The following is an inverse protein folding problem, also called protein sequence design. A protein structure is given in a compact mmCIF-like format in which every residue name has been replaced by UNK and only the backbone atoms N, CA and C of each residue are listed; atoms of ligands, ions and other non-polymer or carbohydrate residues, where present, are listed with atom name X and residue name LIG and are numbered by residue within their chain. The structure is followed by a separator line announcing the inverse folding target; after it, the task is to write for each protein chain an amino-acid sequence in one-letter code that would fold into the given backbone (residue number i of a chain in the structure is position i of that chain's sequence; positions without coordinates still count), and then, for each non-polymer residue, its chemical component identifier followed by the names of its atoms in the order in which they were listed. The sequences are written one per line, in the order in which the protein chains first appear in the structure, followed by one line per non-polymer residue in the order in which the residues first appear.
data_IF_875503233771
#
_entry.id   IF_875503233771
#
_cell.length_a   1.000
_cell.length_b   1.000
_cell.length_c   1.000
_cell.angle_alpha   90.00
_cell.angle_beta   90.00
_cell.angle_gamma   90.00
#
_symmetry.space_group_name_H-M   'P 1'
#
loop_
_entity.id
_entity.type
_entity.pdbx_description
1 polymer ?
#
# COMPACT_ATOMS: atom_id res chain seq x y z
N UNK A 1 -16.64 7.33 -13.84
CA UNK A 1 -15.77 7.51 -12.51
C UNK A 1 -16.10 8.37 -11.48
N UNK A 2 -16.39 8.13 -10.23
CA UNK A 2 -17.28 9.01 -9.55
C UNK A 2 -15.52 10.18 -8.91
N UNK A 3 -15.93 11.22 -8.98
CA UNK A 3 -14.79 12.62 -9.09
C UNK A 3 -14.67 12.61 -7.58
N UNK A 4 -13.27 12.26 -7.08
CA UNK A 4 -12.88 12.51 -5.70
C UNK A 4 -12.54 13.91 -5.59
N UNK A 5 -13.04 13.68 -4.40
CA UNK A 5 -12.83 15.50 -3.85
C UNK A 5 -11.14 15.69 -3.82
N UNK A 6 -10.39 16.54 -4.24
CA UNK A 6 -9.24 16.83 -3.97
C UNK A 6 -9.16 17.73 -2.88
N UNK A 7 -7.92 17.76 -1.72
CA UNK A 7 -7.61 18.60 -1.10
C UNK A 7 -7.06 19.97 -1.49
N UNK A 8 -6.40 20.06 -3.06
CA UNK A 8 -5.68 21.06 -3.56
C UNK A 8 -6.31 21.75 -4.11
N UNK A 9 -7.87 21.55 -4.63
CA UNK A 9 -8.80 21.63 -4.96
C UNK A 9 -9.38 22.68 -3.91
N UNK A 10 -9.60 21.77 -2.71
CA UNK A 10 -10.12 22.73 -1.34
C UNK A 10 -9.07 24.08 -1.13
N UNK A 11 -7.66 24.08 -1.35
CA UNK A 11 -6.91 25.06 -1.06
C UNK A 11 -7.05 26.45 -2.25
N UNK A 12 -6.91 25.15 -3.59
CA UNK A 12 -7.31 26.67 -4.74
C UNK A 12 -8.53 27.58 -4.46
N UNK A 13 -9.78 27.17 -3.58
CA UNK A 13 -11.23 27.37 -3.71
C UNK A 13 -11.22 28.62 -2.15
N UNK A 14 -9.76 28.60 -1.52
CA UNK A 14 -9.83 29.03 0.14
C UNK A 14 -10.80 28.18 0.84
N UNK A 15 -10.99 27.11 0.74
CA UNK A 15 -12.02 26.50 1.96
C UNK A 15 -11.11 26.14 3.18
N UNK A 16 -10.15 26.09 3.03
CA UNK A 16 -9.16 25.68 3.97
C UNK A 16 -8.53 26.77 5.04
N UNK A 17 -8.31 28.09 4.79
CA UNK A 17 -7.96 28.53 5.27
C UNK A 17 -8.95 29.16 7.17
N UNK A 18 -8.08 29.09 8.28
CA UNK A 18 -8.60 29.23 9.66
C UNK A 18 -9.14 27.75 9.93
N UNK A 19 -9.10 26.66 8.95
CA UNK A 19 -9.67 25.78 9.10
C UNK A 19 -8.88 24.23 9.86
N UNK A 20 -9.91 23.18 10.69
CA UNK A 20 -8.72 22.32 11.28
C UNK A 20 -8.85 20.92 10.46
N UNK A 21 -7.52 20.73 9.59
CA UNK A 21 -7.49 19.63 8.99
C UNK A 21 -6.75 18.67 9.72
N UNK A 22 -7.47 17.46 9.67
CA UNK A 22 -7.23 15.98 10.11
C UNK A 22 -6.33 15.40 8.64
N UNK A 23 -4.91 15.54 8.31
CA UNK A 23 -4.27 14.49 7.80
C UNK A 23 -3.74 13.09 8.30
N UNK A 24 -4.20 12.41 7.78
CA UNK A 24 -3.84 10.76 7.73
C UNK A 24 -2.74 10.62 6.57
N UNK A 25 -1.37 10.69 7.31
CA UNK A 25 -0.26 10.50 6.39
C UNK A 25 0.20 9.04 6.35
N UNK A 26 0.69 8.44 5.47
CA UNK A 26 1.85 7.12 6.03
C UNK A 26 3.34 7.61 6.13
N UNK A 27 3.14 7.88 7.64
CA UNK A 27 4.77 7.61 8.30
C UNK A 27 4.99 6.71 8.75
N UNK A 28 5.00 5.07 8.29
CA UNK A 28 5.04 4.02 8.91
C UNK A 28 6.52 3.73 8.29
N UNK A 29 7.49 4.16 9.07
CA UNK A 29 9.14 4.61 8.64
C UNK A 29 9.56 2.54 9.03
N UNK A 30 10.68 2.63 8.27
CA UNK A 30 11.73 1.27 8.86
C UNK A 30 12.92 2.30 9.87
N UNK A 31 12.48 1.26 11.15
CA UNK A 31 13.88 1.72 12.58
C UNK A 31 14.33 0.66 12.79
N UNK A 32 15.63 0.75 13.04
CA UNK A 32 17.00 -0.01 13.92
C UNK A 32 16.31 -0.13 15.11
N UNK A 33 17.15 -1.07 16.08
CA UNK A 33 17.13 -1.57 17.36
C UNK A 33 17.09 -0.80 18.19
N UNK A 34 17.73 0.74 18.18
CA UNK A 34 17.27 1.66 18.75
C UNK A 34 16.17 3.02 18.57
N UNK A 35 15.76 2.50 17.62
CA UNK A 35 14.38 3.25 17.10
C UNK A 35 14.69 4.59 16.37
N UNK A 36 15.86 4.72 15.83
CA UNK A 36 16.28 5.19 15.01
C UNK A 36 15.05 5.49 13.24
N UNK A 37 15.04 6.26 12.89
CA UNK A 37 14.76 5.86 11.13
C UNK A 37 15.60 5.49 10.77
N UNK A 38 15.84 4.64 10.16
CA UNK A 38 16.92 4.21 9.00
C UNK A 38 16.68 4.40 7.15
N UNK A 39 15.57 4.72 7.04
CA UNK A 39 14.56 5.44 5.65
C UNK A 39 13.37 6.27 5.75
N UNK A 40 13.60 7.37 5.70
CA UNK A 40 12.64 8.61 5.57
C UNK A 40 11.68 8.94 4.69
N UNK A 41 12.03 8.13 3.27
CA UNK A 41 11.37 8.24 2.16
C UNK A 41 9.50 8.91 2.40
N UNK A 42 8.73 7.96 3.21
CA UNK A 42 7.55 8.40 3.72
C UNK A 42 7.53 9.67 4.37
N UNK A 43 8.39 10.00 5.22
CA UNK A 43 7.49 11.40 5.86
C UNK A 43 8.23 12.40 5.14
N UNK A 44 9.20 12.50 3.81
CA UNK A 44 9.33 13.24 3.03
C UNK A 44 8.27 13.90 1.94
N UNK A 45 7.58 12.38 1.48
CA UNK A 45 6.69 12.54 0.43
C UNK A 45 5.40 12.84 1.41
N UNK A 46 5.11 12.52 2.44
CA UNK A 46 3.84 13.75 3.66
C UNK A 46 4.47 15.27 3.49
N UNK A 47 5.85 15.66 3.51
CA UNK A 47 5.74 17.14 4.02
C UNK A 47 5.09 18.13 2.54
N UNK A 48 4.88 17.86 1.34
CA UNK A 48 4.16 18.79 0.23
C UNK A 48 2.44 18.74 1.04
N UNK A 49 1.73 17.92 1.37
CA UNK A 49 0.19 17.95 1.86
C UNK A 49 0.33 18.89 3.31
N UNK A 50 1.06 18.63 4.06
CA UNK A 50 0.98 19.52 5.05
C UNK A 50 1.64 20.90 5.12
N UNK A 51 2.57 21.17 4.17
CA UNK A 51 3.07 22.29 3.80
C UNK A 51 2.11 22.87 3.04
N UNK A 52 1.63 22.08 2.48
CA UNK A 52 0.26 23.34 1.68
C UNK A 52 -1.13 23.31 2.56
N UNK A 53 -1.18 22.69 3.69
CA UNK A 53 -2.22 22.95 4.58
C UNK A 53 -1.50 24.52 5.49
N UNK A 54 -0.33 24.10 5.69
CA UNK A 54 0.22 25.63 6.84
C UNK A 54 0.35 26.85 5.81
N UNK A 55 0.70 26.37 4.25
CA UNK A 55 0.48 27.53 3.63
C UNK A 55 -0.67 28.27 3.44
N UNK A 56 -1.91 27.58 3.07
CA UNK A 56 -2.99 27.75 3.06
C UNK A 56 -3.54 28.43 4.82
N UNK A 57 -2.86 28.51 5.66
CA UNK A 57 -3.25 29.22 7.16
C UNK A 57 -4.40 27.92 7.80
N UNK A 58 -4.15 26.76 7.45
CA UNK A 58 -4.82 25.44 8.12
C UNK A 58 -4.66 25.66 9.77
N UNK A 59 -4.80 25.13 10.22
CA UNK A 59 -4.74 24.69 11.75
C UNK A 59 -4.50 22.82 11.95
N UNK A 60 -3.31 22.45 11.55
CA UNK A 60 -2.60 20.57 10.77
C UNK A 60 -2.35 20.00 12.16
N UNK A 61 -3.59 18.94 12.07
CA UNK A 61 -3.38 17.35 12.66
C UNK A 61 -2.84 16.58 11.91
N UNK A 62 -1.77 15.81 12.15
CA UNK A 62 -1.34 15.24 11.47
C UNK A 62 -1.31 13.47 11.85
N UNK A 63 -1.50 12.61 11.65
CA UNK A 63 -1.25 11.25 12.27
C UNK A 63 -1.27 10.07 11.18
N UNK A 64 -0.57 8.87 11.99
CA UNK A 64 -0.20 7.76 10.84
C UNK A 64 -0.13 6.50 12.07
N UNK A 65 0.16 5.77 11.30
CA UNK A 65 0.41 4.22 12.29
C UNK A 65 1.73 4.24 12.29
N UNK A 66 2.58 3.38 13.16
CA UNK A 66 3.74 3.10 13.18
C UNK A 66 3.81 1.34 13.77
N UNK A 67 4.47 0.74 12.43
CA UNK A 67 4.66 -0.85 13.04
C UNK A 67 3.37 -1.63 13.43
N UNK A 68 3.19 -2.23 14.35
CA UNK A 68 2.05 -2.93 14.65
C UNK A 68 1.98 -3.64 16.29
N UNK A 69 1.59 -2.18 16.82
CA UNK A 69 0.86 -2.21 18.25
C UNK A 69 -0.14 -3.02 18.56
N UNK A 70 -0.09 -3.52 19.94
CA UNK A 70 -1.84 -4.04 20.60
C UNK A 70 -2.35 -2.60 21.07
N UNK A 71 -3.50 -2.74 20.42
CA UNK A 71 -4.43 -1.61 20.49
C UNK A 71 -4.53 -1.53 21.91
N UNK A 72 -5.04 0.01 22.43
CA UNK A 72 -4.96 -0.03 23.83
C UNK A 72 -4.02 -0.50 25.17
N UNK A 73 -2.78 -0.72 24.41
CA UNK A 73 -1.54 -0.99 24.88
C UNK A 73 -0.58 0.14 24.37
N UNK A 74 -0.04 1.44 24.80
CA UNK A 74 1.07 1.89 24.28
C UNK A 74 2.35 1.60 24.81
N UNK A 75 3.63 1.35 24.22
CA UNK A 75 4.83 1.41 24.47
C UNK A 75 5.82 2.44 23.73
N UNK A 76 7.01 2.49 24.61
CA UNK A 76 7.78 3.19 23.70
C UNK A 76 8.31 3.24 22.24
N UNK A 77 8.48 2.65 22.15
CA UNK A 77 8.94 1.55 20.67
C UNK A 77 7.81 2.15 19.67
N UNK A 78 6.15 1.94 20.11
CA UNK A 78 5.56 2.38 19.08
C UNK A 78 5.06 3.68 18.97
N UNK A 79 6.01 4.67 19.43
CA UNK A 79 5.45 6.21 19.83
C UNK A 79 6.32 6.58 18.13
N UNK A 80 5.55 7.83 17.58
CA UNK A 80 5.65 8.83 16.59
C UNK A 80 6.76 9.70 16.93
N UNK A 81 7.44 9.50 18.15
CA UNK A 81 8.40 10.75 18.39
C UNK A 81 9.93 11.07 17.69
N UNK A 82 9.98 9.69 16.93
CA UNK A 82 11.15 9.96 15.97
C UNK A 82 10.76 10.54 14.64
N UNK A 83 9.74 10.24 14.54
CA UNK A 83 8.71 10.91 13.45
C UNK A 83 8.52 12.43 13.30
N UNK A 84 8.57 12.86 14.63
CA UNK A 84 8.13 14.41 14.80
C UNK A 84 8.84 14.99 15.04
N UNK A 85 10.48 14.58 15.08
CA UNK A 85 11.38 15.46 15.46
C UNK A 85 11.82 15.51 13.61
N UNK A 86 11.54 14.35 12.86
CA UNK A 86 12.27 14.24 11.55
C UNK A 86 11.52 15.37 10.93
N UNK A 87 9.75 15.32 10.52
CA UNK A 87 9.40 16.40 10.12
C UNK A 87 9.57 17.49 10.92
N UNK A 88 9.99 17.94 12.01
CA UNK A 88 10.03 18.96 12.77
C UNK A 88 11.39 19.61 11.65
N UNK A 89 12.65 18.51 11.65
CA UNK A 89 13.75 18.93 10.80
C UNK A 89 13.42 19.86 9.22
N UNK A 90 12.38 18.71 8.36
CA UNK A 90 11.91 18.78 6.73
C UNK A 90 11.30 20.21 6.79
N UNK A 91 10.36 20.56 7.96
CA UNK A 91 9.52 21.68 7.59
C UNK A 91 10.05 22.87 8.49
N UNK A 92 11.20 22.48 8.49
CA UNK A 92 11.84 24.29 9.67
C UNK A 92 10.90 24.77 10.55
N UNK A 93 10.55 23.96 11.61
CA UNK A 93 9.64 24.47 12.48
C UNK A 93 9.25 23.38 13.60
N UNK A 94 8.99 23.57 14.74
CA UNK A 94 8.40 22.66 15.39
C UNK A 94 7.00 22.24 15.41
N UNK A 95 6.88 20.44 15.51
CA UNK A 95 6.35 19.66 14.92
C UNK A 95 5.86 18.97 16.48
N UNK A 96 4.78 19.48 17.46
CA UNK A 96 4.84 19.11 18.75
C UNK A 96 3.76 17.52 18.55
N UNK A 97 4.64 16.54 19.23
CA UNK A 97 3.70 15.66 19.30
C UNK A 97 2.63 15.50 20.68
N UNK A 98 1.07 15.05 20.41
CA UNK A 98 0.29 14.95 21.25
C UNK A 98 0.17 13.71 21.84
N UNK A 99 0.51 13.04 22.40
CA UNK A 99 -0.32 11.75 22.58
C UNK A 99 -1.68 11.54 22.62
N UNK A 100 -2.34 12.01 23.63
CA UNK A 100 -4.02 11.93 24.23
C UNK A 100 -4.80 12.64 23.44
N UNK A 101 -5.00 12.25 21.88
CA UNK A 101 -5.36 13.44 21.16
C UNK A 101 -7.02 12.63 20.51
N UNK A 102 -7.51 11.82 21.09
CA UNK A 102 -8.57 11.05 20.29
C UNK A 102 -10.24 12.08 21.29
N UNK A 103 -9.84 12.45 22.67
CA UNK A 103 -10.48 13.48 23.18
C UNK A 103 -10.73 14.94 22.92
N UNK A 104 -9.88 15.60 22.39
CA UNK A 104 -9.40 16.90 22.12
C UNK A 104 -7.91 16.93 21.52
N UNK A 105 -7.97 18.25 20.89
CA UNK A 105 -6.39 18.47 20.42
C UNK A 105 -6.57 19.78 20.47
N UNK A 106 -5.82 20.58 21.12
CA UNK A 106 -5.65 22.43 20.72
C UNK A 106 -4.35 22.68 19.62
N UNK A 107 -4.51 22.99 18.34
CA UNK A 107 -3.81 23.20 17.81
C UNK A 107 -4.13 24.87 16.47
N UNK A 108 -3.91 25.83 16.90
CA UNK A 108 -3.47 27.16 16.17
C UNK A 108 -4.00 27.24 14.60
N UNK A 109 -4.41 28.28 14.29
CA UNK A 109 -4.36 28.30 12.20
C UNK A 109 -2.92 28.84 12.23
N UNK A 110 -1.99 27.78 11.56
CA UNK A 110 -0.45 28.49 10.24
C UNK A 110 0.10 27.25 11.45
N UNK A 111 -0.35 26.12 12.42
CA UNK A 111 0.76 25.43 12.87
C UNK A 111 0.23 24.04 12.66
N UNK A 112 1.06 23.13 13.39
CA UNK A 112 0.92 21.91 13.20
C UNK A 112 1.26 20.88 13.82
N UNK A 113 1.06 19.94 14.49
CA UNK A 113 0.94 18.98 15.35
C UNK A 113 0.98 17.48 14.76
N UNK A 114 1.73 16.19 15.42
CA UNK A 114 1.68 15.13 15.28
C UNK A 114 0.80 14.54 16.21
N UNK A 115 -0.56 13.96 15.97
CA UNK A 115 -1.12 12.75 17.05
C UNK A 115 -0.40 11.49 16.99
N UNK A 116 -0.14 11.00 18.11
CA UNK A 116 0.37 9.48 18.34
C UNK A 116 -0.32 8.78 18.26
N UNK A 117 0.55 7.38 17.69
CA UNK A 117 0.36 6.42 16.68
C UNK A 117 -0.93 6.30 16.74
N UNK A 118 -2.02 6.27 15.90
CA UNK A 118 -3.65 5.64 15.97
C UNK A 118 -4.27 4.41 16.05
N UNK A 119 -2.64 3.33 16.24
CA UNK A 119 -3.09 2.26 16.18
C UNK A 119 -3.06 2.06 17.66
N UNK A 120 -2.31 2.17 18.27
CA UNK A 120 -2.82 2.20 19.49
C UNK A 120 -3.96 2.78 20.14
N UNK A 121 -4.89 3.23 19.54
CA UNK A 121 -6.52 2.94 19.90
C UNK A 121 -7.60 1.79 19.69
N UNK A 122 -7.95 1.94 20.93
CA UNK A 122 -8.94 0.51 21.06
C UNK A 122 -10.03 0.89 19.78
N UNK A 123 -10.08 -0.04 18.68
CA UNK A 123 -11.14 0.10 17.39
C UNK A 123 -10.56 0.56 16.37
N UNK A 124 -9.11 1.16 16.11
CA UNK A 124 -8.67 1.40 14.81
C UNK A 124 -8.26 0.38 13.83
N UNK A 125 -8.52 -0.53 14.12
CA UNK A 125 -8.47 -1.85 13.08
C UNK A 125 -9.66 -2.23 13.04
N UNK A 126 -10.41 -2.16 13.93
CA UNK A 126 -12.28 -2.93 13.69
C UNK A 126 -12.61 -1.51 12.85
N UNK A 127 -12.34 -0.16 12.64
CA UNK A 127 -13.02 0.73 12.25
C UNK A 127 -14.14 0.75 12.74
N UNK A 128 -13.98 1.33 13.97
CA UNK A 128 -14.85 1.64 15.36
C UNK A 128 -15.72 3.02 14.95
N UNK A 129 -16.96 2.75 14.94
CA UNK A 129 -18.06 4.22 14.47
C UNK A 129 -17.78 5.01 15.81
N UNK A 130 -17.60 4.62 16.90
CA UNK A 130 -17.72 6.05 18.41
C UNK A 130 -15.98 6.33 18.01
N UNK A 131 -15.05 5.71 18.01
CA UNK A 131 -13.51 6.25 17.46
C UNK A 131 -13.64 7.21 16.51
N UNK A 132 -14.32 6.27 15.02
CA UNK A 132 -14.13 7.51 13.93
C UNK A 132 -15.01 9.08 13.96
N UNK A 133 -16.50 8.92 15.00
CA UNK A 133 -16.87 10.02 15.05
C UNK A 133 -16.19 11.03 16.28
N UNK A 134 -15.55 10.39 17.16
CA UNK A 134 -14.64 11.21 18.14
C UNK A 134 -13.22 11.74 17.19
N UNK A 135 -12.90 11.61 16.38
CA UNK A 135 -11.46 11.68 15.52
C UNK A 135 -12.47 12.82 14.56
N UNK A 136 -13.25 12.37 13.90
CA UNK A 136 -14.04 13.34 12.58
C UNK A 136 -14.50 14.70 13.65
N UNK A 137 -14.69 15.00 14.80
CA UNK A 137 -15.29 16.40 15.91
C UNK A 137 -13.77 16.86 15.59
N UNK A 138 -12.53 16.63 15.62
CA UNK A 138 -11.31 17.26 15.88
C UNK A 138 -11.38 18.49 14.56
N UNK A 139 -12.13 17.60 13.34
CA UNK A 139 -11.90 18.24 11.71
C UNK A 139 -12.71 19.23 11.61
N UNK A 140 -12.70 20.03 10.60
CA UNK A 140 -13.77 20.44 9.67
C UNK A 140 -13.31 19.93 8.06
N UNK A 141 -12.09 19.41 7.96
CA UNK A 141 -11.89 18.56 6.56
C UNK A 141 -10.60 17.39 7.33
N UNK A 142 -10.99 16.45 6.26
CA UNK A 142 -10.30 15.45 6.33
C UNK A 142 -9.49 15.19 5.58
N UNK A 143 -8.47 14.82 5.15
CA UNK A 143 -7.22 14.22 4.03
C UNK A 143 -6.74 12.93 4.42
N UNK A 144 -6.76 12.23 3.60
CA UNK A 144 -6.64 10.86 3.54
C UNK A 144 -5.49 11.01 2.53
N UNK A 145 -4.53 10.67 2.82
CA UNK A 145 -2.89 11.20 1.95
C UNK A 145 -2.07 9.73 2.16
N UNK A 146 -2.90 9.05 2.59
CA UNK A 146 -2.16 7.28 2.65
C UNK A 146 -2.23 6.05 1.70
N UNK A 147 -1.99 6.21 0.76
CA UNK A 147 -2.26 5.48 -0.23
C UNK A 147 -2.07 3.86 0.17
N UNK A 148 -1.01 3.41 0.49
CA UNK A 148 -0.53 2.55 0.94
C UNK A 148 -1.60 1.97 2.13
N UNK A 149 -2.35 2.52 2.67
CA UNK A 149 -3.62 2.00 3.71
C UNK A 149 -4.75 1.66 3.32
N UNK A 150 -5.01 2.76 1.94
CA UNK A 150 -6.10 2.66 1.43
C UNK A 150 -6.99 1.44 1.49
N UNK A 151 -6.48 0.67 1.44
CA UNK A 151 -7.27 -1.38 1.14
C UNK A 151 -7.74 -1.26 2.29
N UNK A 152 -7.57 -0.48 3.70
CA UNK A 152 -7.95 -1.62 4.78
C UNK A 152 -9.21 -0.45 5.02
N UNK A 153 -10.37 -1.22 5.74
CA UNK A 153 -11.28 -0.10 6.52
C UNK A 153 -10.85 -0.38 8.33
N UNK A 154 -9.65 0.83 8.43
CA UNK A 154 -9.62 1.32 9.66
C UNK A 154 -10.24 2.99 10.08
N UNK A 155 -10.09 3.16 11.33
CA UNK A 155 -11.07 4.34 11.80
C UNK A 155 -10.41 5.68 11.31
N UNK A 156 -8.62 5.79 10.97
CA UNK A 156 -8.13 6.87 10.53
C UNK A 156 -8.58 6.63 8.83
N UNK A 157 -8.85 6.00 8.27
CA UNK A 157 -8.78 5.50 6.39
C UNK A 157 -10.12 5.84 6.11
N UNK A 158 -11.02 5.06 6.84
CA UNK A 158 -12.74 4.55 6.18
C UNK A 158 -13.73 5.57 7.05
N UNK A 159 -13.17 5.07 8.45
CA UNK A 159 -14.23 5.54 9.50
C UNK A 159 -14.50 6.83 9.63
N UNK A 160 -13.05 7.92 9.95
CA UNK A 160 -13.11 8.98 9.89
C UNK A 160 -13.86 9.62 8.66
N UNK A 161 -13.90 9.10 7.75
CA UNK A 161 -14.30 10.14 6.43
C UNK A 161 -15.57 9.72 5.83
N UNK A 162 -15.99 8.93 6.63
CA UNK A 162 -18.00 8.98 6.62
C UNK A 162 -18.60 9.85 7.67
N UNK A 163 -17.81 10.09 8.73
CA UNK A 163 -18.52 11.19 9.87
C UNK A 163 -17.94 12.95 9.97
N UNK A 164 -16.56 13.09 9.35
CA UNK A 164 -16.00 14.34 8.45
C UNK A 164 -17.39 15.27 7.83
N UNK A 165 -17.16 16.50 8.37
CA UNK A 165 -17.57 17.86 7.62
C UNK A 165 -17.23 17.00 6.32
N UNK A 166 -16.32 17.64 5.87
CA UNK A 166 -15.38 17.22 4.46
C UNK A 166 -14.25 16.51 4.53
N UNK A 167 -14.51 14.96 3.44
CA UNK A 167 -13.37 14.14 3.43
C UNK A 167 -13.03 14.24 1.82
N UNK A 168 -11.30 14.21 1.81
CA UNK A 168 -11.13 14.44 0.18
C UNK A 168 -9.55 13.57 0.13
N UNK A 169 -9.35 13.28 -1.04
CA UNK A 169 -8.24 12.63 -1.15
C UNK A 169 -6.80 13.74 -0.89
N UNK A 170 -5.64 13.86 -0.06
CA UNK A 170 -4.64 14.30 -0.52
C UNK A 170 -3.45 14.22 -1.65
N UNK A 171 -2.72 14.73 -1.96
CA UNK A 171 -1.76 15.13 -3.52
C UNK A 171 -1.60 13.55 -3.78
N UNK A 172 -0.99 13.07 -2.66
CA UNK A 172 0.10 11.20 -2.84
C UNK A 172 -1.34 10.51 -3.32
N UNK A 173 -2.28 10.60 -2.47
CA UNK A 173 -3.63 9.48 -3.12
C UNK A 173 -4.33 10.11 -4.07
N UNK A 174 -4.34 11.30 -4.40
CA UNK A 174 -5.00 11.74 -5.60
C UNK A 174 -3.63 11.52 -6.63
N UNK A 175 -3.04 11.08 -6.68
CA UNK A 175 -1.85 11.01 -7.72
C UNK A 175 -1.82 9.68 -8.19
N UNK A 176 -1.87 8.81 -6.66
CA UNK A 176 -1.94 7.26 -7.32
C UNK A 176 -3.25 6.88 -8.18
N UNK A 177 -4.07 7.58 -7.79
CA UNK A 177 -5.64 7.31 -7.96
C UNK A 177 -5.95 7.50 -9.89
N UNK A 178 -5.37 9.07 -9.72
CA UNK A 178 -4.57 9.37 -11.23
C UNK A 178 -3.73 8.11 -12.11
N UNK A 179 -2.87 8.03 -11.73
CA UNK A 179 -1.94 6.74 -11.89
C UNK A 179 -2.57 5.72 -12.41
N UNK A 180 -3.36 4.95 -11.48
CA UNK A 180 -3.94 3.70 -11.43
C UNK A 180 -5.23 3.85 -12.01
N UNK A 181 -6.33 5.08 -12.46
CA UNK A 181 -6.97 5.27 -12.92
C UNK A 181 -7.13 5.22 -15.09
N UNK A 182 -5.43 6.11 -14.99
CA UNK A 182 -5.07 5.65 -16.37
C UNK A 182 -4.71 4.80 -16.78
N UNK A 183 -3.72 4.03 -16.33
CA UNK A 183 -3.52 2.70 -16.51
C UNK A 183 -4.93 1.61 -16.97
N UNK A 184 -5.96 1.71 -15.87
CA UNK A 184 -6.97 0.93 -16.07
C UNK A 184 -7.94 1.48 -16.85
N UNK A 185 -8.36 2.28 -17.32
CA UNK A 185 -9.46 2.81 -17.90
C UNK A 185 -9.12 3.21 -19.50
N UNK A 186 -8.10 3.86 -20.13
CA UNK A 186 -7.40 4.13 -21.66
C UNK A 186 -6.05 4.01 -21.24
N UNK A 187 -5.56 3.14 -20.96
CA UNK A 187 -3.95 2.41 -21.33
C UNK A 187 -3.64 3.28 -22.58
N UNK A 188 -2.04 3.06 -22.55
CA UNK A 188 -1.31 3.20 -24.36
C UNK A 188 -0.80 1.70 -23.87
N UNK A 189 -1.16 0.97 -25.22
CA UNK A 189 -1.05 -0.55 -25.38
C UNK A 189 0.61 -0.57 -25.87
N UNK A 190 1.60 -2.04 -25.83
CA UNK A 190 0.84 -2.96 -24.49
C UNK A 190 0.68 -1.83 -23.45
N UNK A 191 -0.28 -2.70 -22.54
CA UNK A 191 -0.61 -2.99 -21.11
C UNK A 191 0.04 -4.20 -20.75
N UNK A 192 1.08 -3.82 -19.42
CA UNK A 192 1.45 -5.46 -19.45
C UNK A 192 1.16 -5.12 -17.46
N UNK A 193 0.95 -6.25 -17.21
CA UNK A 193 0.67 -6.72 -15.35
C UNK A 193 1.76 -7.55 -14.85
N UNK A 194 2.06 -7.41 -13.82
CA UNK A 194 2.63 -8.35 -13.22
C UNK A 194 2.54 -8.60 -11.85
N UNK A 195 2.03 -9.71 -11.68
CA UNK A 195 1.52 -10.01 -10.18
C UNK A 195 2.41 -11.64 -10.04
N UNK A 196 2.68 -11.03 -8.98
CA UNK A 196 3.70 -12.21 -7.81
C UNK A 196 3.19 -12.56 -6.43
N UNK A 197 3.37 -13.15 -5.65
CA UNK A 197 2.97 -13.71 -4.51
C UNK A 197 3.03 -15.06 -3.97
N UNK A 198 2.70 -15.45 -3.29
CA UNK A 198 3.01 -17.17 -2.62
C UNK A 198 1.79 -17.93 -3.25
N UNK A 199 0.53 -17.18 -3.00
CA UNK A 199 -0.77 -17.85 -3.37
C UNK A 199 -1.70 -17.05 -4.00
N UNK A 200 -2.16 -17.99 -5.53
CA UNK A 200 -3.17 -17.86 -6.34
C UNK A 200 -4.34 -17.20 -5.56
N UNK A 201 -4.80 -17.81 -4.35
CA UNK A 201 -6.15 -17.90 -3.80
C UNK A 201 -6.15 -16.22 -3.42
N UNK A 202 -5.37 -15.43 -3.16
CA UNK A 202 -5.19 -14.18 -2.24
C UNK A 202 -5.44 -13.42 -3.61
N UNK A 203 -5.15 -13.53 -4.40
CA UNK A 203 -5.27 -12.81 -5.98
C UNK A 203 -5.60 -13.31 -7.10
N UNK A 204 -7.08 -14.17 -6.85
CA UNK A 204 -7.44 -14.71 -7.91
C UNK A 204 -8.73 -13.40 -8.47
N UNK A 205 -9.02 -12.82 -8.00
CA UNK A 205 -10.49 -11.89 -8.49
C UNK A 205 -9.45 -11.02 -8.98
N UNK A 206 -8.00 -10.42 -8.16
CA UNK A 206 -7.04 -9.19 -8.92
C UNK A 206 -6.44 -9.99 -11.03
N UNK A 207 -6.11 -11.46 -10.43
CA UNK A 207 -5.44 -11.74 -11.80
C UNK A 207 -6.96 -11.94 -12.78
N UNK A 208 -8.41 -12.38 -12.36
CA UNK A 208 -8.84 -12.56 -13.26
C UNK A 208 -9.27 -11.18 -14.24
N UNK A 209 -9.66 -10.44 -12.98
CA UNK A 209 -9.46 -8.61 -13.86
C UNK A 209 -8.46 -8.08 -15.03
N UNK A 210 -7.83 -8.68 -14.67
CA UNK A 210 -6.28 -8.06 -15.00
C UNK A 210 -6.48 -8.69 -16.76
N UNK A 211 -6.71 -10.03 -16.34
CA UNK A 211 -6.66 -11.18 -17.62
C UNK A 211 -7.58 -10.30 -18.45
N UNK A 212 -8.54 -9.75 -18.30
CA UNK A 212 -9.80 -8.60 -19.10
C UNK A 212 -8.92 -7.92 -19.69
N UNK A 213 -8.38 -7.07 -19.26
CA UNK A 213 -7.68 -5.51 -19.55
C UNK A 213 -5.94 -5.63 -20.11
N UNK A 214 -5.36 -6.33 -19.50
CA UNK A 214 -4.04 -6.28 -20.34
C UNK A 214 -3.49 -6.75 -21.56
N UNK A 215 -2.62 -6.51 -21.78
CA UNK A 215 -1.62 -7.52 -23.02
C UNK A 215 -1.09 -8.55 -22.84
N UNK A 216 -0.97 -8.54 -21.33
CA UNK A 216 0.57 -9.71 -21.05
C UNK A 216 0.00 -9.34 -19.91
N UNK A 217 -0.09 -10.66 -19.08
CA UNK A 217 -0.15 -10.66 -17.35
C UNK A 217 0.98 -11.61 -17.15
N UNK A 218 1.94 -10.97 -16.78
CA UNK A 218 3.19 -12.09 -16.10
C UNK A 218 2.89 -12.21 -14.84
N UNK A 219 3.21 -13.66 -14.04
CA UNK A 219 2.85 -14.35 -13.18
C UNK A 219 3.96 -14.42 -12.35
N UNK A 220 4.37 -14.40 -10.90
CA UNK A 220 5.65 -14.66 -10.86
C UNK A 220 5.56 -15.21 -9.21
N UNK A 221 6.91 -15.83 -8.47
CA UNK A 221 6.06 -16.50 -7.25
C UNK A 221 5.71 -18.10 -7.36
N UNK A 222 4.72 -18.26 -5.94
CA UNK A 222 4.14 -19.08 -6.34
C UNK A 222 3.01 -19.02 -6.88
N UNK A 223 2.16 -18.55 -6.94
CA UNK A 223 1.54 -18.14 -8.34
C UNK A 223 2.26 -18.78 -9.46
N UNK A 224 3.29 -18.44 -9.73
CA UNK A 224 3.69 -18.93 -11.43
C UNK A 224 4.04 -20.29 -11.24
N UNK A 225 3.97 -20.87 -9.72
CA UNK A 225 4.21 -22.06 -9.89
C UNK A 225 2.92 -23.01 -10.29
N UNK A 226 1.71 -22.07 -10.20
CA UNK A 226 0.23 -22.90 -10.29
C UNK A 226 0.11 -23.05 -11.39
N UNK A 227 0.79 -21.63 -12.03
CA UNK A 227 0.03 -21.36 -13.72
C UNK A 227 1.29 -22.50 -14.43
N UNK A 228 2.14 -22.69 -13.79
CA UNK A 228 3.38 -23.86 -14.58
C UNK A 228 2.62 -25.36 -14.71
N UNK A 229 1.96 -25.56 -13.36
CA UNK A 229 1.04 -26.75 -13.03
C UNK A 229 -0.27 -26.50 -13.97
N UNK A 230 -1.08 -25.65 -14.36
CA UNK A 230 -2.06 -25.99 -15.16
C UNK A 230 -1.50 -25.31 -16.52
N UNK A 231 -0.06 -25.72 -16.81
CA UNK A 231 0.03 -25.57 -18.45
C UNK A 231 0.82 -26.97 -18.17
N UNK A 232 0.74 -27.98 -17.26
CA UNK A 232 1.15 -29.30 -17.35
C UNK A 232 2.93 -29.77 -17.15
N UNK A 233 3.22 -28.36 -17.05
CA UNK A 233 4.47 -28.49 -16.05
C UNK A 233 5.26 -28.86 -15.08
N UNK A 234 6.02 -29.96 -14.98
CA UNK A 234 6.42 -29.99 -13.39
C UNK A 234 7.11 -29.11 -12.53
N UNK A 235 7.33 -28.86 -11.42
CA UNK A 235 7.44 -28.02 -10.30
C UNK A 235 8.27 -28.35 -8.83
N UNK A 236 8.31 -29.81 -8.78
CA UNK A 236 8.84 -30.21 -7.93
C UNK A 236 8.19 -29.76 -6.78
N UNK A 237 8.91 -29.58 -5.65
CA UNK A 237 8.62 -29.01 -4.07
C UNK A 237 7.88 -28.11 -4.54
N UNK A 238 8.03 -27.17 -5.16
CA UNK A 238 7.62 -25.98 -5.14
C UNK A 238 6.46 -25.26 -4.35
N UNK A 239 6.18 -24.41 -4.31
CA UNK A 239 5.00 -23.51 -3.05
C UNK A 239 4.35 -23.41 -4.36
N UNK A 240 2.74 -24.20 -4.16
CA UNK A 240 1.73 -24.13 -5.27
C UNK A 240 0.63 -24.42 -4.88
N UNK A 241 -0.92 -23.79 -5.31
CA UNK A 241 -1.89 -24.18 -5.02
C UNK A 241 -2.43 -24.77 -5.97
N UNK A 242 -2.29 -26.71 -5.61
CA UNK A 242 -2.85 -27.33 -6.87
C UNK A 242 -4.38 -27.58 -6.65
N UNK A 243 -5.29 -27.28 -5.96
CA UNK A 243 -6.38 -27.01 -6.20
C UNK A 243 -6.89 -26.10 -6.75
N UNK A 244 -6.23 -24.73 -7.04
CA UNK A 244 -6.63 -24.06 -7.84
C UNK A 244 -5.94 -24.13 -9.78
N UNK A 245 -5.40 -25.37 -10.21
CA UNK A 245 -4.99 -25.43 -11.40
C UNK A 245 -6.13 -25.03 -12.29
N UNK A 246 -7.26 -25.16 -12.15
CA UNK A 246 -8.18 -24.99 -13.24
C UNK A 246 -8.83 -23.37 -13.36
N UNK A 247 -8.60 -22.74 -12.10
CA UNK A 247 -8.61 -21.49 -12.19
C UNK A 247 -7.92 -20.62 -13.15
N UNK A 248 -6.65 -21.16 -12.83
CA UNK A 248 -5.15 -20.63 -13.64
C UNK A 248 -5.43 -20.87 -14.68
N UNK A 249 -5.91 -22.11 -15.69
CA UNK A 249 -6.44 -22.36 -17.08
C UNK A 249 -7.50 -21.53 -17.55
N UNK A 250 -8.31 -21.27 -16.35
CA UNK A 250 -9.14 -20.11 -17.54
C UNK A 250 -9.05 -19.10 -17.47
N UNK A 251 -7.95 -18.54 -16.56
CA UNK A 251 -7.12 -16.99 -16.27
C UNK A 251 -6.29 -16.96 -18.09
N UNK A 252 -5.80 -18.63 -17.94
CA UNK A 252 -4.76 -18.54 -19.04
C UNK A 252 -5.70 -18.02 -20.59
N UNK A 253 -6.74 -19.08 -20.83
CA UNK A 253 -7.34 -18.81 -21.62
C UNK A 253 -8.07 -17.86 -22.17
N UNK A 254 -9.09 -17.02 -20.84
CA UNK A 254 -9.56 -15.88 -20.81
C UNK A 254 -8.55 -15.12 -21.67
N UNK A 255 -7.28 -14.34 -21.15
CA UNK A 255 -5.98 -14.13 -21.72
C UNK A 255 -6.03 -14.18 -23.18
N UNK A 256 -5.90 -15.55 -23.65
CA UNK A 256 -5.62 -16.24 -25.01
C UNK A 256 -6.72 -15.95 -25.71
N UNK A 257 -8.07 -15.86 -25.49
CA UNK A 257 -9.43 -15.77 -26.08
C UNK A 257 -9.23 -13.83 -26.42
N UNK A 258 -8.92 -13.46 -25.80
CA UNK A 258 -8.48 -11.44 -26.36
C UNK A 258 -7.21 -11.20 -26.87
N UNK A 259 -6.38 -12.79 -27.53
CA UNK A 259 -5.36 -11.83 -28.20
C UNK A 259 -3.95 -11.23 -26.94
N UNK A 260 -4.31 -11.69 -25.64
CA UNK A 260 -3.36 -11.10 -24.80
C UNK A 260 -2.31 -12.51 -24.64
N UNK A 261 -1.30 -12.75 -24.00
CA UNK A 261 -0.27 -13.82 -22.93
C UNK A 261 -0.33 -13.75 -21.38
N UNK A 262 -0.02 -15.05 -21.44
CA UNK A 262 0.29 -15.16 -19.81
C UNK A 262 1.72 -15.87 -19.96
N UNK A 263 2.74 -15.45 -20.08
CA UNK A 263 3.95 -15.93 -20.36
C UNK A 263 4.49 -17.15 -19.04
N UNK A 264 4.53 -18.23 -19.25
CA UNK A 264 5.38 -19.41 -18.92
C UNK A 264 6.61 -19.23 -19.06
N UNK A 265 7.20 -19.31 -17.88
CA UNK A 265 8.94 -19.51 -18.41
C UNK A 265 9.45 -20.59 -18.67
N UNK A 266 10.15 -20.39 -19.31
CA UNK A 266 11.01 -21.22 -20.61
C UNK A 266 12.30 -22.19 -19.42
N UNK A 267 12.90 -21.53 -18.29
CA UNK A 267 14.24 -21.67 -17.62
C UNK A 267 13.88 -21.21 -15.87
N UNK A 268 14.10 -21.41 -15.45
CA UNK A 268 14.14 -21.22 -13.85
C UNK A 268 15.38 -21.34 -12.97
N UNK A 269 15.13 -20.60 -11.71
CA UNK A 269 16.33 -21.30 -11.20
C UNK A 269 16.29 -21.92 -10.21
N UNK A 270 16.59 -23.13 -9.31
CA UNK A 270 16.37 -23.95 -8.59
C UNK A 270 17.11 -24.32 -7.12
N UNK A 271 16.71 -24.39 -6.25
CA UNK A 271 17.26 -25.24 -4.95
C UNK A 271 16.57 -26.55 -4.77
N UNK A 272 17.62 -27.25 -3.70
CA UNK A 272 17.31 -28.11 -3.20
C UNK A 272 16.88 -27.81 -1.38
N UNK A 273 16.82 -26.57 -1.00
CA UNK A 273 16.24 -25.92 0.29
C UNK A 273 16.28 -24.79 0.26
N UNK A 274 15.36 -24.13 0.75
CA UNK A 274 15.31 -22.32 0.99
C UNK A 274 16.10 -22.22 2.00
N UNK A 275 16.77 -21.62 1.71
CA UNK A 275 17.82 -21.06 2.44
C UNK A 275 19.17 -20.14 2.01
N UNK A 276 19.65 -19.38 2.61
CA UNK A 276 20.76 -18.06 2.20
C UNK A 276 21.79 -19.11 1.40
N UNK A 277 21.95 -20.29 2.43
CA UNK A 277 23.59 -21.00 1.84
C UNK A 277 23.04 -21.80 0.65
N UNK A 278 21.93 -22.16 0.28
CA UNK A 278 21.60 -23.24 -0.78
C UNK A 278 21.98 -22.64 -2.12
N UNK A 279 22.84 -23.69 -3.18
CA UNK A 279 22.94 -23.73 -4.21
C UNK A 279 22.35 -23.46 -5.25
N UNK A 280 22.28 -22.67 -5.91
CA UNK A 280 21.20 -22.46 -7.07
C UNK A 280 21.67 -22.68 -8.09
N UNK A 281 20.82 -23.24 -8.97
CA UNK A 281 20.99 -23.99 -10.57
C UNK A 281 19.88 -23.33 -11.13
N UNK A 282 20.44 -22.71 -12.84
CA UNK A 282 19.38 -22.35 -13.81
C UNK A 282 19.16 -23.68 -14.41
N UNK A 283 17.97 -24.20 -15.05
CA UNK A 283 18.06 -25.02 -15.62
C UNK A 283 16.23 -24.88 -16.74
N UNK A 284 16.41 -25.22 -17.94
CA UNK A 284 15.07 -25.58 -18.48
C UNK A 284 14.23 -26.27 -17.45
N UNK A 285 12.49 -25.79 -17.77
CA UNK A 285 11.62 -25.60 -16.49
C UNK A 285 11.09 -27.44 -16.89
N UNK A 286 11.69 -27.77 -18.48
CA UNK A 286 11.17 -29.46 -18.61
C UNK A 286 12.59 -30.25 -17.41
N UNK A 287 13.48 -29.78 -17.23
CA UNK A 287 14.43 -30.63 -16.49
C UNK A 287 14.50 -30.66 -14.80
N UNK A 288 12.86 -29.69 -14.19
CA UNK A 288 12.79 -29.53 -13.25
C UNK A 288 12.19 -30.89 -12.37
N UNK A 289 13.08 -31.40 -11.02
CA UNK A 289 13.19 -32.39 -10.81
C UNK A 289 11.99 -32.58 -9.39
N UNK A 290 11.94 -33.85 -9.02
CA UNK A 290 10.33 -33.84 -7.89
C UNK A 290 11.27 -33.52 -6.89
N UNK A 291 12.43 -33.16 -6.34
CA UNK A 291 13.12 -32.22 -5.06
C UNK A 291 13.56 -31.09 -5.40
N UNK A 292 13.35 -30.38 -6.49
CA UNK A 292 13.79 -29.29 -6.76
C UNK A 292 12.23 -28.45 -5.64
N UNK A 293 12.95 -27.27 -5.62
CA UNK A 293 11.86 -25.85 -5.19
C UNK A 293 13.00 -25.04 -7.06
N UNK A 294 11.44 -23.91 -6.90
CA UNK A 294 11.67 -23.13 -7.77
C UNK A 294 11.91 -21.96 -6.96
N UNK A 295 12.62 -21.25 -6.81
CA UNK A 295 12.94 -19.64 -6.36
C UNK A 295 13.13 -18.65 -7.34
N UNK A 296 13.26 -18.50 -8.70
CA UNK A 296 13.22 -17.63 -9.26
C UNK A 296 12.91 -17.65 -11.03
N UNK A 297 12.51 -17.22 -11.44
CA UNK A 297 13.21 -17.16 -13.01
C UNK A 297 14.31 -17.27 -13.45
N UNK A 298 14.45 -17.86 -14.47
CA UNK A 298 15.51 -18.20 -15.27
C UNK A 298 16.33 -16.67 -16.11
N UNK A 299 17.32 -16.74 -16.51
CA UNK A 299 18.04 -15.25 -17.50
C UNK A 299 17.45 -15.19 -18.42
N UNK A 300 17.25 -16.69 -19.73
CA UNK A 300 16.37 -16.59 -20.55
C UNK A 300 14.95 -16.09 -20.65
N UNK A 301 14.01 -16.59 -19.73
CA UNK A 301 12.40 -15.93 -19.23
C UNK A 301 12.60 -14.38 -19.03
N UNK A 302 13.61 -14.30 -18.38
CA UNK A 302 13.58 -12.43 -18.02
C UNK A 302 14.36 -11.62 -18.99
N UNK A 303 15.04 -12.40 -20.07
CA UNK A 303 15.18 -11.62 -21.63
C UNK A 303 13.80 -11.46 -22.43
N UNK A 304 13.01 -12.72 -22.07
CA UNK A 304 12.22 -12.75 -23.10
C UNK A 304 10.61 -11.84 -22.58
N UNK A 305 10.51 -11.58 -21.20
CA UNK A 305 9.47 -10.60 -20.48
C UNK A 305 10.17 -8.99 -20.63
#
# INVERSE_FOLDING_TARGET
MTKVLRFTDLIAEGKVSGKRVFIRADLNVPQDDNGNITEDTRVRASVPAIKAALDAGAAVMVTSHLGRPTEGQFKPEDSLAPVAKRLSELLGRDVPLVADWVDGVQVQPGNVVLLENCRCNKGEKKNDDGLAQKMAKLCDVYVNDAFGTAHRAEATTHGIAKYAPVACAGPLLAAELDALGKALGNPKRPLVAIVAGSKVSTKLTILKSLAEKVDQLIVGGGIANTFMLASGLKIGKSLAEADLVDEAKEIIEQARTRGASVPIPSDVVTAKEFAPTAKAQIKPVADVADDDLILDIGPDTAKAL
#
